data_IF_663269833559
#
_entry.id   IF_663269833559
#
_cell.length_a   1.000
_cell.length_b   1.000
_cell.length_c   1.000
_cell.angle_alpha   90.00
_cell.angle_beta   90.00
_cell.angle_gamma   90.00
#
_symmetry.space_group_name_H-M   'P 1'
#
loop_
_entity.id
_entity.type
_entity.pdbx_description
1 polymer ?
#
# COMPACT_ATOMS: atom_id res chain seq x y z
N UNK A 1 -21.39 15.83 2.82
CA UNK A 1 -22.04 15.25 2.62
C UNK A 1 -22.81 14.32 1.92
N UNK A 2 -23.36 15.01 0.86
CA UNK A 2 -24.10 14.48 -0.75
C UNK A 2 -23.03 13.93 -1.15
N UNK A 3 -22.44 14.69 -1.67
CA UNK A 3 -21.62 13.95 -2.90
C UNK A 3 -20.96 12.40 -2.22
N UNK A 4 -20.60 12.09 -1.02
CA UNK A 4 -20.01 10.82 -0.43
C UNK A 4 -21.23 10.58 -0.49
N UNK A 5 -22.17 10.18 0.02
CA UNK A 5 -23.49 9.32 -0.55
C UNK A 5 -23.90 9.46 -1.76
N UNK A 6 -23.80 9.75 -2.78
CA UNK A 6 -23.82 9.37 -4.56
C UNK A 6 -22.98 8.31 -4.54
N UNK A 7 -21.71 8.48 -3.98
CA UNK A 7 -20.78 7.53 -4.38
C UNK A 7 -21.18 6.16 -3.06
N UNK A 8 -22.40 5.89 -2.62
CA UNK A 8 -22.50 4.43 -1.70
C UNK A 8 -21.09 4.78 -0.46
N UNK A 9 -20.67 5.80 0.10
CA UNK A 9 -19.72 5.98 1.02
C UNK A 9 -20.33 6.53 2.46
N UNK A 10 -21.71 6.90 1.97
CA UNK A 10 -22.57 7.58 2.98
C UNK A 10 -23.80 7.05 2.79
N UNK A 11 -24.86 6.66 4.13
CA UNK A 11 -26.21 6.36 3.29
C UNK A 11 -26.87 7.61 3.82
N UNK A 12 -28.04 8.45 3.28
CA UNK A 12 -28.29 9.56 2.90
C UNK A 12 -29.99 9.33 3.56
N UNK A 13 -30.72 9.77 4.62
CA UNK A 13 -31.89 9.65 4.54
C UNK A 13 -32.59 11.27 4.68
N UNK A 14 -33.75 11.45 4.51
CA UNK A 14 -34.73 12.74 3.79
C UNK A 14 -35.55 12.35 5.08
N UNK A 15 -35.09 13.11 6.48
CA UNK A 15 -36.46 12.99 7.74
C UNK A 15 -36.99 14.67 7.41
N UNK A 16 -38.64 14.32 7.96
CA UNK A 16 -39.46 15.65 8.12
C UNK A 16 -39.36 16.03 9.46
N UNK A 17 -38.89 16.90 9.84
CA UNK A 17 -39.08 17.88 11.25
C UNK A 17 -40.44 18.95 11.58
N UNK A 18 -41.00 18.29 12.28
CA UNK A 18 -42.06 18.89 12.25
C UNK A 18 -43.48 18.79 12.37
N UNK A 19 -44.07 19.13 13.66
CA UNK A 19 -45.39 19.07 13.84
C UNK A 19 -46.66 19.19 12.89
N UNK A 20 -46.05 20.52 12.54
CA UNK A 20 -47.26 20.71 11.63
C UNK A 20 -47.14 21.00 10.27
N UNK A 21 -47.54 20.22 9.00
CA UNK A 21 -47.94 19.69 7.56
C UNK A 21 -47.40 21.01 7.03
N UNK A 22 -47.86 22.46 7.39
CA UNK A 22 -47.26 23.52 6.50
C UNK A 22 -45.93 23.76 6.96
N UNK A 23 -44.79 23.55 7.79
CA UNK A 23 -43.39 24.60 7.68
C UNK A 23 -42.63 23.47 7.88
N UNK A 24 -42.75 22.22 7.39
CA UNK A 24 -42.09 20.83 7.94
C UNK A 24 -40.62 21.32 6.80
N UNK A 25 -39.47 21.04 7.92
CA UNK A 25 -38.17 21.10 8.11
C UNK A 25 -37.43 19.93 7.28
N UNK A 26 -37.16 19.82 6.08
CA UNK A 26 -36.38 19.02 5.46
C UNK A 26 -35.32 18.76 6.12
N UNK A 27 -34.88 17.65 6.85
CA UNK A 27 -33.03 17.66 7.22
C UNK A 27 -32.88 16.30 6.27
N UNK A 28 -31.50 16.10 6.27
CA UNK A 28 -30.51 14.80 5.81
C UNK A 28 -30.04 14.55 6.98
N UNK A 29 -30.14 13.21 7.07
CA UNK A 29 -29.69 12.61 8.47
C UNK A 29 -28.53 11.60 7.25
N UNK A 30 -27.07 11.25 7.83
CA UNK A 30 -26.06 10.43 7.20
C UNK A 30 -25.71 9.46 7.94
N UNK A 31 -25.34 8.27 7.65
CA UNK A 31 -24.61 7.26 8.49
C UNK A 31 -23.63 6.28 7.47
N UNK A 32 -22.89 5.51 8.53
CA UNK A 32 -21.68 5.69 7.78
C UNK A 32 -21.88 4.06 6.92
N UNK A 33 -21.57 3.73 5.87
CA UNK A 33 -21.40 2.41 4.97
C UNK A 33 -20.43 1.58 5.74
N UNK A 34 -20.24 0.32 5.05
CA UNK A 34 -19.05 -0.53 5.07
C UNK A 34 -17.69 -0.04 5.15
N UNK A 35 -17.83 0.37 4.26
CA UNK A 35 -16.63 1.29 3.36
C UNK A 35 -15.69 2.34 4.63
N UNK A 36 -16.35 2.46 5.06
CA UNK A 36 -16.06 3.87 6.23
C UNK A 36 -15.16 2.77 7.37
N UNK A 37 -15.66 1.56 7.68
CA UNK A 37 -14.53 1.21 8.17
C UNK A 37 -12.70 0.95 8.26
N UNK A 38 -12.73 1.13 6.73
CA UNK A 38 -11.28 1.00 6.36
C UNK A 38 -10.63 2.28 6.42
N UNK A 39 -11.53 3.64 6.49
CA UNK A 39 -11.27 5.18 6.83
C UNK A 39 -11.09 5.65 8.48
N UNK A 40 -11.76 4.63 9.22
CA UNK A 40 -11.82 4.95 10.70
C UNK A 40 -10.28 4.86 11.55
N UNK A 41 -10.14 5.49 12.45
CA UNK A 41 -9.00 4.76 13.01
C UNK A 41 -9.65 4.09 14.24
N UNK A 42 -9.62 2.81 13.84
CA UNK A 42 -10.09 1.55 14.46
C UNK A 42 -9.57 1.59 15.87
N UNK A 43 -9.96 1.62 17.25
CA UNK A 43 -9.83 1.19 18.22
C UNK A 43 -9.03 -0.02 18.97
N UNK A 44 -8.94 -0.68 17.71
CA UNK A 44 -8.33 -2.39 17.52
C UNK A 44 -6.69 -1.86 17.25
N UNK A 45 -6.25 -1.10 16.52
CA UNK A 45 -4.74 -1.23 16.35
C UNK A 45 -4.62 -1.74 14.62
N UNK A 46 -5.45 -2.09 14.33
CA UNK A 46 -5.91 -2.70 13.04
C UNK A 46 -5.16 -2.09 11.62
N UNK A 47 -5.19 -0.97 11.84
CA UNK A 47 -4.68 -0.04 10.51
C UNK A 47 -5.71 1.06 9.98
N UNK A 48 -5.31 1.59 9.09
CA UNK A 48 -6.55 2.46 8.31
C UNK A 48 -6.21 2.78 6.64
N UNK A 49 -7.29 2.78 6.01
CA UNK A 49 -6.79 3.49 4.64
C UNK A 49 -6.49 5.13 4.66
N UNK A 50 -6.68 5.61 5.62
CA UNK A 50 -6.78 6.98 5.84
C UNK A 50 -6.03 7.51 5.99
N UNK A 51 -4.38 7.32 6.58
CA UNK A 51 -3.66 7.85 5.84
C UNK A 51 -3.28 7.85 4.68
N UNK A 52 -3.16 6.77 4.01
CA UNK A 52 -3.02 6.32 2.51
C UNK A 52 -3.64 7.73 1.74
N UNK A 53 -4.98 7.73 2.21
CA UNK A 53 -5.63 8.74 1.45
C UNK A 53 -5.35 9.75 1.19
N UNK A 54 -5.05 10.27 2.83
CA UNK A 54 -4.37 11.88 2.52
C UNK A 54 -3.49 11.98 1.76
N UNK A 55 -2.79 10.86 1.83
CA UNK A 55 -0.81 10.95 0.92
C UNK A 55 -1.06 10.79 -0.47
N UNK A 56 -2.13 10.35 -0.88
CA UNK A 56 -2.49 9.99 -2.13
C UNK A 56 -3.33 11.42 -3.03
N UNK A 57 -3.86 11.87 -1.97
CA UNK A 57 -4.29 13.21 -2.05
C UNK A 57 -3.50 14.53 -2.04
N UNK A 58 -2.23 14.13 -1.10
CA UNK A 58 -1.57 16.00 -0.96
C UNK A 58 -0.84 16.08 -2.04
N UNK A 59 -1.01 17.60 -2.26
CA UNK A 59 -0.46 18.27 -3.06
C UNK A 59 0.72 18.10 -3.97
N UNK A 60 1.67 17.72 -3.28
CA UNK A 60 2.78 17.39 -3.74
C UNK A 60 2.54 15.99 -4.95
N UNK A 61 2.11 14.93 -4.38
CA UNK A 61 1.62 13.56 -5.22
C UNK A 61 0.90 14.56 -6.73
N UNK A 62 0.02 15.36 -6.23
CA UNK A 62 -0.77 15.83 -7.31
C UNK A 62 -0.11 16.78 -8.13
N UNK A 63 0.94 17.23 -7.87
CA UNK A 63 1.93 18.23 -8.72
C UNK A 63 2.93 17.07 -9.29
N UNK A 64 3.08 15.84 -8.64
CA UNK A 64 3.93 15.11 -9.36
C UNK A 64 3.21 14.25 -10.74
N UNK A 65 1.88 14.10 -10.39
CA UNK A 65 1.30 13.41 -11.39
C UNK A 65 0.94 14.33 -13.07
N UNK A 66 1.42 15.92 -12.16
CA UNK A 66 0.77 16.71 -13.67
C UNK A 66 2.37 16.96 -14.89
N UNK A 67 3.01 16.25 -14.08
CA UNK A 67 4.63 16.28 -14.78
C UNK A 67 4.25 14.65 -15.55
N UNK A 68 3.24 13.76 -15.68
CA UNK A 68 3.68 12.63 -16.36
C UNK A 68 3.72 12.64 -18.21
N UNK A 69 3.44 13.79 -18.35
CA UNK A 69 3.47 14.23 -19.83
C UNK A 69 5.24 14.01 -20.28
N UNK A 70 5.93 14.36 -19.23
CA UNK A 70 7.43 14.34 -19.01
C UNK A 70 8.11 12.99 -19.41
N UNK A 71 7.30 12.05 -18.54
CA UNK A 71 7.78 11.30 -18.50
C UNK A 71 7.56 10.26 -19.60
N UNK A 72 6.48 10.21 -20.40
CA UNK A 72 6.06 9.87 -21.47
C UNK A 72 6.88 10.50 -22.60
N UNK A 73 7.04 11.64 -22.95
CA UNK A 73 8.06 12.29 -24.28
C UNK A 73 8.92 12.20 -24.07
N UNK A 74 9.83 12.31 -22.68
CA UNK A 74 11.11 12.88 -22.42
C UNK A 74 12.07 11.27 -21.36
N UNK A 75 11.01 10.81 -21.11
CA UNK A 75 11.48 9.88 -20.20
C UNK A 75 12.15 9.76 -19.16
N UNK A 76 11.98 11.42 -18.49
CA UNK A 76 12.44 11.79 -17.30
C UNK A 76 11.24 11.22 -15.76
N UNK A 77 12.10 11.64 -14.56
CA UNK A 77 11.51 11.21 -13.27
C UNK A 77 10.25 12.06 -13.27
N UNK A 78 9.20 11.93 -13.19
CA UNK A 78 7.98 12.92 -12.46
C UNK A 78 8.28 14.10 -11.77
N UNK A 79 8.84 13.12 -10.19
CA UNK A 79 9.00 13.81 -9.59
C UNK A 79 10.29 14.94 -9.48
N UNK A 80 11.03 14.77 -10.26
CA UNK A 80 12.16 15.52 -10.59
C UNK A 80 11.65 16.57 -11.17
N UNK A 81 11.31 16.32 -12.37
CA UNK A 81 10.78 17.42 -12.98
C UNK A 81 9.48 18.23 -12.24
N UNK A 82 9.10 17.66 -11.13
CA UNK A 82 8.04 18.47 -10.35
C UNK A 82 8.48 19.22 -9.33
N UNK A 83 9.65 19.08 -8.89
CA UNK A 83 10.19 18.94 -7.44
C UNK A 83 12.04 19.44 -7.42
N UNK A 84 12.25 18.90 -8.48
CA UNK A 84 14.06 19.02 -8.87
C UNK A 84 14.37 17.93 -8.47
N UNK A 85 14.12 17.24 -7.76
CA UNK A 85 14.79 15.96 -6.66
C UNK A 85 14.13 14.42 -6.92
N UNK A 86 14.83 13.72 -6.46
CA UNK A 86 13.40 11.84 -7.05
C UNK A 86 12.84 12.14 -4.87
N UNK A 87 11.63 11.26 -5.44
CA UNK A 87 10.37 11.08 -4.22
C UNK A 87 11.20 11.00 -2.66
N UNK A 88 12.50 10.25 -2.91
CA UNK A 88 12.89 9.61 -1.78
C UNK A 88 13.64 10.97 -1.12
N UNK A 89 14.48 11.72 -1.91
CA UNK A 89 15.55 12.71 -1.24
C UNK A 89 14.26 13.77 -1.24
N UNK A 90 13.24 14.14 -1.81
CA UNK A 90 12.04 14.81 -1.42
C UNK A 90 11.68 14.57 -0.05
N UNK A 91 11.03 13.59 0.05
CA UNK A 91 10.79 13.29 1.89
C UNK A 91 11.36 13.35 2.64
N UNK A 92 13.01 13.01 2.11
CA UNK A 92 13.77 13.65 3.64
C UNK A 92 14.53 14.71 3.41
N UNK A 93 14.11 15.65 2.44
CA UNK A 93 14.39 17.38 2.68
C UNK A 93 12.65 18.12 2.94
N UNK A 94 11.74 17.20 2.79
CA UNK A 94 10.22 18.13 3.26
C UNK A 94 9.75 17.05 4.65
N UNK A 95 9.78 17.78 5.80
CA UNK A 95 9.24 17.25 6.86
C UNK A 95 8.03 17.23 7.23
N UNK A 96 7.21 18.23 6.31
CA UNK A 96 6.14 18.56 6.45
C UNK A 96 5.23 17.19 5.35
N UNK A 97 6.23 16.90 4.37
CA UNK A 97 5.35 15.97 3.56
C UNK A 97 6.07 14.26 3.96
N UNK A 98 7.15 14.58 4.79
CA UNK A 98 7.04 13.18 5.47
C UNK A 98 6.45 12.52 6.66
N UNK A 99 5.81 14.15 7.11
CA UNK A 99 4.55 13.63 8.04
C UNK A 99 3.84 12.64 7.69
N UNK A 100 3.37 12.83 6.42
CA UNK A 100 2.00 12.44 5.92
C UNK A 100 2.48 10.93 5.22
N UNK A 101 3.95 10.95 4.96
CA UNK A 101 3.99 9.38 3.54
C UNK A 101 4.38 8.13 5.04
N UNK A 102 5.08 8.84 6.14
CA UNK A 102 5.11 7.75 7.23
C UNK A 102 4.19 6.93 7.42
N UNK A 103 2.65 7.79 8.13
CA UNK A 103 1.80 7.37 8.42
C UNK A 103 1.34 6.68 7.46
N UNK A 104 1.10 7.07 6.10
CA UNK A 104 0.52 6.52 4.84
C UNK A 104 1.03 5.49 4.64
N UNK A 105 2.25 4.96 4.73
CA UNK A 105 2.80 3.98 4.57
C UNK A 105 2.52 2.71 5.29
N UNK A 106 2.71 2.74 6.19
CA UNK A 106 2.75 2.41 7.61
C UNK A 106 1.31 2.18 8.45
N UNK A 107 1.26 2.83 8.23
CA UNK A 107 -0.90 2.23 8.78
C UNK A 107 -1.68 1.51 7.46
N UNK A 108 -1.15 1.13 6.32
CA UNK A 108 -1.56 0.31 5.62
C UNK A 108 -1.09 -0.31 5.20
N UNK A 109 0.13 -0.62 5.25
CA UNK A 109 0.92 -2.24 5.79
C UNK A 109 0.92 -2.88 6.56
N UNK A 110 0.05 -2.24 8.10
CA UNK A 110 -0.09 -2.84 9.07
C UNK A 110 -1.65 -3.24 9.04
N UNK A 111 -2.40 -2.87 8.37
CA UNK A 111 -3.73 -3.62 7.92
C UNK A 111 -3.34 -4.81 7.04
N UNK A 112 -2.65 -4.72 5.86
CA UNK A 112 -2.49 -6.06 5.18
C UNK A 112 -1.62 -7.15 5.81
N UNK A 113 -0.79 -6.73 6.48
CA UNK A 113 -0.15 -7.97 7.58
C UNK A 113 -0.66 -8.95 8.28
N UNK A 114 -1.56 -7.90 9.46
CA UNK A 114 -2.47 -8.41 10.41
C UNK A 114 -3.62 -9.06 9.19
N UNK A 115 -4.03 -9.33 8.15
CA UNK A 115 -5.03 -9.91 6.86
C UNK A 115 -4.32 -11.10 6.85
N UNK A 116 -3.08 -10.77 6.67
CA UNK A 116 -2.10 -11.67 6.00
C UNK A 116 -1.97 -13.21 7.24
N UNK A 117 -1.49 -12.51 8.43
CA UNK A 117 -1.09 -13.19 9.76
C UNK A 117 -2.21 -14.01 10.39
N UNK A 118 -3.29 -13.62 9.95
CA UNK A 118 -4.80 -14.88 9.92
C UNK A 118 -4.40 -16.32 9.39
N UNK A 119 -3.88 -16.26 8.63
CA UNK A 119 -4.41 -17.42 7.00
C UNK A 119 -2.41 -17.80 7.02
N UNK A 120 -1.67 -16.99 6.76
CA UNK A 120 -0.53 -17.23 6.72
C UNK A 120 0.54 -18.16 7.71
N UNK A 121 0.71 -19.10 7.34
CA UNK A 121 1.81 -19.86 8.64
C UNK A 121 2.97 -19.72 8.21
N UNK A 122 3.45 -19.37 7.35
CA UNK A 122 4.81 -19.75 6.60
C UNK A 122 6.03 -19.20 7.72
N UNK A 123 5.85 -18.22 8.85
CA UNK A 123 6.57 -17.54 9.98
C UNK A 123 6.56 -18.64 10.67
N UNK A 124 5.85 -19.83 11.04
CA UNK A 124 6.14 -20.56 12.25
C UNK A 124 7.45 -21.70 12.12
N UNK A 125 8.30 -21.64 11.21
CA UNK A 125 9.39 -22.28 11.01
C UNK A 125 10.77 -21.51 11.01
N UNK A 126 10.17 -20.11 10.73
CA UNK A 126 10.96 -18.75 11.01
C UNK A 126 12.45 -18.75 11.99
N UNK A 127 13.34 -18.58 11.89
CA UNK A 127 13.68 -18.02 13.22
C UNK A 127 14.35 -16.73 13.28
N UNK A 128 14.83 -16.37 11.97
CA UNK A 128 15.40 -15.05 12.01
C UNK A 128 14.88 -14.40 10.76
N UNK A 129 13.96 -13.24 10.56
CA UNK A 129 13.11 -12.40 9.87
C UNK A 129 14.00 -10.91 9.39
N UNK A 130 14.62 -10.84 8.10
CA UNK A 130 14.83 -9.76 8.28
C UNK A 130 13.94 -8.97 6.83
N UNK A 131 13.18 -8.04 7.82
CA UNK A 131 12.77 -6.50 6.71
C UNK A 131 13.30 -6.01 6.13
N UNK A 132 13.09 -5.83 5.16
CA UNK A 132 13.92 -5.65 3.85
C UNK A 132 13.15 -4.12 3.13
N UNK A 133 13.28 -3.24 3.44
CA UNK A 133 12.91 -1.71 3.39
C UNK A 133 11.66 -1.22 4.18
N UNK A 134 11.91 -2.10 5.39
CA UNK A 134 10.90 -1.73 6.13
C UNK A 134 10.84 -0.40 7.45
N UNK A 135 11.74 0.75 6.74
CA UNK A 135 11.56 1.87 7.45
C UNK A 135 11.67 1.81 8.60
N UNK A 136 10.34 2.46 9.70
CA UNK A 136 10.54 2.11 11.02
C UNK A 136 10.23 0.91 11.89
N UNK A 137 9.81 0.11 11.31
CA UNK A 137 10.26 -1.37 11.69
C UNK A 137 8.32 -1.86 12.23
N UNK A 138 7.51 -1.07 11.14
CA UNK A 138 6.25 -1.54 12.35
C UNK A 138 5.72 -2.59 11.62
N UNK A 139 5.98 -3.24 10.53
CA UNK A 139 5.88 -4.19 9.47
C UNK A 139 6.59 -5.61 10.70
N UNK A 140 7.76 -5.71 10.96
CA UNK A 140 8.39 -6.48 11.53
C UNK A 140 8.03 -7.05 13.32
N UNK A 141 7.59 -5.45 13.73
CA UNK A 141 6.98 -5.38 15.37
C UNK A 141 5.85 -6.27 15.42
N UNK A 142 4.79 -6.45 14.14
CA UNK A 142 3.31 -6.58 13.92
C UNK A 142 3.54 -8.31 13.79
N UNK A 143 5.14 -8.66 13.02
CA UNK A 143 4.89 -10.35 12.54
C UNK A 143 5.83 -10.97 14.02
N UNK A 144 6.53 -9.98 14.68
CA UNK A 144 7.47 -10.32 16.12
C UNK A 144 6.33 -10.57 16.93
N UNK A 145 5.48 -9.99 16.96
CA UNK A 145 4.75 -9.60 18.58
C UNK A 145 3.60 -11.30 17.71
N UNK A 146 3.32 -11.52 17.25
CA UNK A 146 2.70 -12.83 16.69
C UNK A 146 2.95 -13.86 16.62
N UNK A 147 4.57 -14.14 16.31
CA UNK A 147 5.55 -15.16 16.24
C UNK A 147 7.05 -14.31 17.37
N UNK A 148 7.05 -14.12 18.86
CA UNK A 148 7.65 -14.24 19.59
C UNK A 148 9.17 -14.85 19.45
N UNK A 149 9.26 -15.92 19.01
CA UNK A 149 10.84 -16.86 18.89
C UNK A 149 10.96 -16.25 17.79
N UNK A 150 10.64 -15.36 16.79
CA UNK A 150 11.11 -14.71 15.56
C UNK A 150 12.63 -13.60 16.41
N UNK A 151 13.82 -13.94 15.65
CA UNK A 151 14.42 -12.33 15.98
C UNK A 151 14.25 -11.66 14.44
N UNK A 152 13.30 -10.32 15.17
CA UNK A 152 13.86 -9.86 13.86
C UNK A 152 14.59 -8.60 13.96
N UNK A 153 15.18 -8.55 12.21
CA UNK A 153 15.91 -7.38 11.86
C UNK A 153 15.40 -6.66 10.68
N UNK A 154 15.42 -5.33 11.35
CA UNK A 154 15.03 -4.36 9.75
C UNK A 154 15.94 -3.82 9.32
N UNK A 155 16.15 -3.84 8.27
CA UNK A 155 17.03 -3.19 7.00
C UNK A 155 16.28 -2.10 6.57
N UNK A 156 16.52 -0.93 6.40
CA UNK A 156 16.26 0.58 5.46
C UNK A 156 17.49 1.05 5.60
N UNK A 157 17.01 1.92 4.63
CA UNK A 157 18.44 2.82 3.67
C UNK A 157 18.91 3.96 5.41
N UNK A 158 19.82 3.68 5.86
CA UNK A 158 20.59 5.40 6.72
C UNK A 158 21.12 5.58 5.03
N UNK A 159 21.84 6.88 5.28
CA UNK A 159 22.70 7.36 3.79
C UNK A 159 24.18 6.18 3.67
N UNK A 160 23.74 5.25 2.85
CA UNK A 160 24.56 4.29 2.57
C UNK A 160 25.11 3.02 3.67
N UNK A 161 24.72 1.96 3.68
CA UNK A 161 25.24 0.79 4.28
C UNK A 161 25.25 -0.45 3.88
N UNK A 162 26.25 -0.38 2.81
CA UNK A 162 26.28 -1.85 2.00
C UNK A 162 26.80 -2.92 2.73
N UNK A 163 26.64 -4.11 3.12
CA UNK A 163 26.71 -5.61 2.95
C UNK A 163 25.60 -6.47 2.81
N UNK A 164 25.54 -7.09 1.39
CA UNK A 164 24.78 -8.57 1.49
C UNK A 164 25.72 -9.13 1.95
N UNK A 165 24.97 -10.22 3.14
CA UNK A 165 25.35 -11.23 3.43
C UNK A 165 25.03 -12.63 3.08
N UNK A 166 25.92 -13.74 2.18
CA UNK A 166 25.39 -14.44 1.95
C UNK A 166 23.73 -15.25 2.87
N UNK A 167 22.98 -15.61 1.42
CA UNK A 167 21.87 -15.60 1.94
C UNK A 167 21.56 -17.74 2.03
N UNK A 168 21.30 -17.99 3.10
CA UNK A 168 21.33 -19.32 3.46
C UNK A 168 20.36 -20.40 2.22
N UNK A 169 21.06 -21.82 2.13
CA UNK A 169 20.88 -22.69 0.85
C UNK A 169 19.31 -23.01 1.44
N UNK A 170 18.78 -22.67 3.03
CA UNK A 170 17.52 -22.84 2.94
C UNK A 170 16.36 -21.88 2.88
N UNK A 171 17.07 -20.19 2.75
CA UNK A 171 16.04 -19.48 2.62
C UNK A 171 14.78 -19.15 1.98
N UNK A 172 13.93 -18.27 2.38
CA UNK A 172 12.78 -18.40 1.33
C UNK A 172 12.53 -16.33 1.69
N UNK A 173 12.11 -15.85 0.24
CA UNK A 173 11.81 -14.45 0.13
C UNK A 173 10.17 -14.64 -0.24
N UNK A 174 10.22 -13.33 1.28
CA UNK A 174 8.63 -13.52 1.06
C UNK A 174 8.28 -12.31 0.45
N UNK A 175 7.82 -11.75 -0.89
CA UNK A 175 7.37 -10.89 -1.61
C UNK A 175 5.89 -10.55 -1.15
N UNK A 176 5.26 -9.10 -0.44
CA UNK A 176 4.04 -8.82 -0.64
C UNK A 176 3.98 -7.34 -1.76
N UNK A 177 3.08 -8.15 -2.81
CA UNK A 177 2.71 -7.26 -3.98
C UNK A 177 1.56 -7.14 -4.64
N UNK A 178 1.07 -6.19 -5.51
CA UNK A 178 0.14 -6.10 -6.49
C UNK A 178 0.53 -7.30 -7.66
N UNK A 179 -0.56 -8.32 -7.79
CA UNK A 179 -0.36 -9.09 -8.86
C UNK A 179 -1.31 -8.56 -9.91
N UNK A 180 -0.61 -8.01 -11.19
CA UNK A 180 -1.54 -7.56 -12.11
C UNK A 180 -2.32 -8.96 -12.47
N UNK A 181 -3.55 -8.81 -13.14
CA UNK A 181 -3.99 -9.87 -14.12
C UNK A 181 -3.29 -9.66 -15.42
N UNK A 182 -3.29 -11.14 -16.30
CA UNK A 182 -2.40 -10.97 -17.46
C UNK A 182 -3.48 -10.32 -18.60
N UNK A 183 -4.60 -10.10 -18.40
CA UNK A 183 -5.85 -9.40 -19.13
C UNK A 183 -6.60 -8.53 -18.48
N UNK A 184 -6.45 -7.43 -17.91
CA UNK A 184 -7.16 -6.49 -16.94
C UNK A 184 -8.40 -6.26 -17.94
N UNK A 185 -9.46 -6.60 -17.34
CA UNK A 185 -11.18 -6.49 -17.11
C UNK A 185 -11.70 -5.41 -16.92
N UNK A 186 -12.22 -4.85 -17.63
CA UNK A 186 -13.47 -3.97 -17.88
C UNK A 186 -14.61 -3.85 -16.11
N UNK A 187 -14.57 -3.11 -15.70
CA UNK A 187 -15.83 -2.94 -14.09
C UNK A 187 -14.69 -3.86 -13.00
N UNK A 188 -13.46 -4.44 -13.38
CA UNK A 188 -13.24 -5.49 -12.43
C UNK A 188 -12.06 -4.23 -11.61
N UNK A 189 -12.31 -4.90 -10.11
CA UNK A 189 -11.68 -4.11 -9.08
C UNK A 189 -10.51 -4.14 -8.78
N UNK A 190 -9.91 -5.38 -9.09
CA UNK A 190 -8.68 -5.91 -8.84
C UNK A 190 -7.57 -4.94 -10.19
N UNK A 191 -8.58 -5.35 -11.45
CA UNK A 191 -7.92 -4.63 -12.61
C UNK A 191 -7.60 -3.18 -12.17
N UNK A 192 -8.78 -2.64 -11.81
CA UNK A 192 -8.80 -0.96 -11.76
C UNK A 192 -7.66 -0.64 -10.49
N UNK A 193 -7.60 -1.29 -9.90
CA UNK A 193 -7.05 -1.25 -8.45
C UNK A 193 -5.55 -1.23 -8.68
N UNK A 194 -5.18 -2.49 -9.80
CA UNK A 194 -3.66 -2.19 -10.16
C UNK A 194 -2.84 -1.59 -10.89
N UNK A 195 -3.82 -1.15 -11.84
CA UNK A 195 -3.42 -0.37 -12.98
C UNK A 195 -3.62 1.38 -12.33
N UNK A 196 -4.46 1.64 -11.43
CA UNK A 196 -4.14 2.65 -10.74
C UNK A 196 -3.32 2.88 -9.59
N UNK A 197 -2.60 1.97 -9.00
CA UNK A 197 -1.17 1.70 -8.27
C UNK A 197 -0.13 2.01 -9.36
N UNK A 198 -0.19 1.17 -10.72
CA UNK A 198 0.94 1.18 -11.58
C UNK A 198 1.03 2.19 -12.29
N UNK A 199 -0.24 3.36 -12.63
CA UNK A 199 0.19 4.74 -12.98
C UNK A 199 0.71 5.99 -11.59
N UNK A 200 0.62 5.35 -10.36
CA UNK A 200 0.62 6.32 -9.19
C UNK A 200 2.43 5.90 -8.96
N UNK A 201 2.76 4.42 -9.71
CA UNK A 201 4.26 4.32 -9.53
C UNK A 201 5.24 4.75 -10.62
N UNK A 202 4.42 4.60 -11.60
CA UNK A 202 5.03 5.25 -13.21
C UNK A 202 5.11 7.04 -12.89
N UNK A 203 4.51 7.43 -12.16
CA UNK A 203 4.66 9.41 -12.07
C UNK A 203 5.63 9.30 -11.01
N UNK A 204 5.40 8.44 -9.70
CA UNK A 204 6.26 8.33 -8.63
C UNK A 204 7.85 7.96 -9.31
N UNK A 205 8.19 7.13 -9.52
CA UNK A 205 9.10 6.10 -9.43
C UNK A 205 9.90 5.89 -10.72
N UNK A 206 10.35 6.31 -11.28
CA UNK A 206 11.22 6.08 -12.66
C UNK A 206 11.63 4.69 -12.54
N UNK A 207 10.97 3.85 -13.72
CA UNK A 207 11.34 2.71 -13.43
C UNK A 207 10.43 1.25 -12.92
N UNK A 208 9.76 2.08 -12.23
CA UNK A 208 9.11 1.07 -10.75
C UNK A 208 7.74 0.47 -12.22
N UNK A 209 7.38 -0.37 -11.48
CA UNK A 209 6.00 -0.93 -12.63
C UNK A 209 5.32 -2.09 -11.59
N UNK A 210 3.85 -2.32 -11.74
CA UNK A 210 3.37 -3.77 -11.28
C UNK A 210 3.81 -4.45 -12.38
N UNK A 211 3.68 -5.72 -12.02
CA UNK A 211 3.92 -7.04 -12.77
C UNK A 211 3.28 -8.03 -12.29
N UNK A 212 3.23 -8.98 -13.69
CA UNK A 212 2.22 -10.25 -13.41
C UNK A 212 3.07 -11.26 -13.12
N UNK A 213 2.20 -12.24 -12.71
CA UNK A 213 2.71 -13.30 -11.56
C UNK A 213 4.00 -14.41 -12.54
N UNK A 214 3.89 -14.07 -13.91
CA UNK A 214 5.00 -15.06 -14.87
C UNK A 214 6.31 -14.13 -14.81
N UNK A 215 6.17 -12.26 -14.54
CA UNK A 215 7.18 -11.63 -14.39
C UNK A 215 8.14 -11.91 -12.99
N UNK A 216 6.90 -11.69 -12.04
CA UNK A 216 7.85 -12.07 -10.92
C UNK A 216 8.16 -13.35 -10.71
N UNK A 217 7.71 -14.80 -11.36
CA UNK A 217 8.58 -16.41 -11.35
C UNK A 217 9.59 -15.49 -12.41
N UNK A 218 10.06 -15.02 -13.44
CA UNK A 218 10.72 -14.78 -13.94
C UNK A 218 12.34 -14.19 -13.31
N UNK A 219 11.37 -12.98 -12.43
CA UNK A 219 12.62 -12.01 -11.74
C UNK A 219 12.98 -13.16 -10.43
N UNK A 220 12.11 -13.92 -10.12
CA UNK A 220 13.11 -15.30 -8.98
C UNK A 220 14.15 -15.82 -9.75
N UNK A 221 13.67 -16.52 -10.73
CA UNK A 221 14.75 -17.54 -11.70
C UNK A 221 16.00 -16.57 -11.95
N UNK A 222 15.69 -15.55 -12.18
CA UNK A 222 16.78 -14.72 -12.75
C UNK A 222 17.96 -14.28 -11.47
N UNK A 223 17.49 -14.13 -10.26
CA UNK A 223 18.06 -14.00 -9.31
C UNK A 223 18.28 -15.19 -8.38
N UNK A 224 18.22 -16.72 -8.61
CA UNK A 224 18.84 -17.82 -8.75
C UNK A 224 17.48 -18.67 -7.73
N UNK A 225 16.44 -17.99 -7.44
CA UNK A 225 15.84 -18.68 -6.83
C UNK A 225 15.57 -19.94 -8.01
N UNK A 226 14.79 -20.75 -7.22
CA UNK A 226 14.41 -22.61 -7.92
C UNK A 226 12.83 -22.54 -7.99
N UNK A 227 11.99 -22.26 -6.93
CA UNK A 227 10.18 -21.83 -6.98
C UNK A 227 10.28 -20.53 -6.98
N UNK A 228 9.12 -19.74 -7.34
CA UNK A 228 7.91 -19.26 -7.10
C UNK A 228 6.80 -19.50 -7.11
N UNK A 229 5.90 -19.26 -5.59
CA UNK A 229 4.67 -19.75 -4.80
C UNK A 229 3.82 -18.58 -4.98
N UNK A 230 2.54 -18.48 -5.07
CA UNK A 230 1.63 -17.55 -4.69
C UNK A 230 0.83 -18.42 -3.82
N UNK A 231 1.03 -17.17 -2.35
CA UNK A 231 0.43 -18.33 -1.24
C UNK A 231 -1.10 -18.02 -0.91
N UNK A 232 -1.50 -16.60 -0.43
CA UNK A 232 -2.44 -16.05 -0.55
C UNK A 232 -3.09 -14.91 -1.18
N UNK A 233 -3.92 -14.11 -1.43
CA UNK A 233 -4.40 -12.69 -1.18
C UNK A 233 -4.82 -12.09 -0.41
N UNK A 234 -4.76 -11.22 0.17
CA UNK A 234 -5.53 -10.46 1.06
C UNK A 234 -5.67 -9.08 0.78
N UNK A 235 -7.13 -8.41 0.77
CA UNK A 235 -7.20 -7.36 0.11
C UNK A 235 -6.60 -7.16 -1.11
N UNK A 236 -5.53 -6.21 -1.80
CA UNK A 236 -4.89 -6.24 -3.14
C UNK A 236 -3.96 -6.94 -2.81
N UNK A 237 -3.27 -6.64 -1.91
CA UNK A 237 -1.82 -7.31 -2.23
C UNK A 237 -2.04 -9.14 -2.24
N UNK A 238 -0.85 -9.18 -2.96
CA UNK A 238 -0.84 -10.95 -2.70
C UNK A 238 0.60 -11.04 -1.91
N UNK A 239 0.86 -12.45 -1.51
CA UNK A 239 1.68 -13.08 -0.95
C UNK A 239 2.39 -13.97 -1.48
N UNK A 240 3.60 -13.97 -2.06
CA UNK A 240 4.22 -14.67 -2.71
C UNK A 240 5.82 -14.99 -2.14
N UNK A 241 6.01 -16.42 -2.02
CA UNK A 241 7.17 -17.07 -1.66
C UNK A 241 8.34 -17.54 -2.68
N UNK A 242 9.37 -17.01 -2.84
CA UNK A 242 10.68 -17.35 -3.87
C UNK A 242 11.83 -18.47 -2.66
N UNK A 243 11.86 -19.53 -3.38
CA UNK A 243 12.67 -20.45 -2.00
C UNK A 243 13.77 -20.86 -3.17
N UNK A 244 15.18 -21.11 -2.72
CA UNK A 244 15.96 -20.95 -3.26
C UNK A 244 16.04 -22.73 -3.56
#
# INVERSE_FOLDING_TARGET
>A
MRLLANHSILKCRVVETGENVQTGKIERVYAAEPVCKFFLKDSDGTGSLRSLFILCNDHVVFKTMSHLKDVILQGTDACVSAHGMKVFEYIASDEQFAEKFNPGMSESSTMFMKKFLEKYKGFEDVNTLVDVGGAAGTLLEVVTSRYPHIKGINFDLPPAIAYAHAYPEKGKVIVLDVVMPIEPKCDDLASNLGLTLDMFILAQRSGGRERTLPELEALGCAAGFSRCEFICRAYSLSLIEFHK
#
